data_IF_138015201706
#
_entry.id   IF_138015201706
#
_cell.length_a   1.000
_cell.length_b   1.000
_cell.length_c   1.000
_cell.angle_alpha   90.00
_cell.angle_beta   90.00
_cell.angle_gamma   90.00
#
_symmetry.space_group_name_H-M   'P 1'
#
loop_
_entity.id
_entity.type
_entity.pdbx_description
1 polymer ?
#
# COMPACT_ATOMS: atom_id res chain seq x y z
N UNK A 1 -14.58 17.60 -6.09
CA UNK A 1 -13.08 17.38 -5.56
C UNK A 1 -13.59 16.91 -3.92
N UNK A 2 -13.16 15.85 -3.32
CA UNK A 2 -13.28 15.85 -2.19
C UNK A 2 -12.10 16.59 -1.07
N UNK A 3 -12.52 17.38 -0.22
CA UNK A 3 -10.96 17.81 0.96
C UNK A 3 -10.79 16.63 1.73
N UNK A 4 -9.51 17.28 2.13
CA UNK A 4 -8.90 16.11 1.91
C UNK A 4 -9.19 15.60 4.16
N UNK A 5 -9.99 16.61 4.59
CA UNK A 5 -10.46 15.88 5.56
C UNK A 5 -11.15 14.85 5.01
N UNK A 6 -12.11 14.59 4.51
CA UNK A 6 -13.60 13.42 3.82
C UNK A 6 -11.97 12.11 3.05
N UNK A 7 -11.30 12.68 2.74
CA UNK A 7 -10.38 11.71 2.56
C UNK A 7 -9.89 10.57 3.53
N UNK A 8 -9.16 11.42 4.50
CA UNK A 8 -9.14 11.11 5.86
C UNK A 8 -10.02 10.44 6.29
N UNK A 9 -11.28 10.39 6.19
CA UNK A 9 -12.47 9.65 6.87
C UNK A 9 -12.31 8.51 6.12
N UNK A 10 -12.44 8.41 5.06
CA UNK A 10 -12.51 8.01 3.89
C UNK A 10 -11.58 6.40 4.21
N UNK A 11 -9.74 6.92 4.41
CA UNK A 11 -8.69 6.25 4.58
C UNK A 11 -9.10 5.52 5.85
N UNK A 12 -9.82 6.52 7.41
CA UNK A 12 -9.59 5.40 8.02
C UNK A 12 -10.76 4.12 8.36
N UNK A 13 -11.83 4.33 7.82
CA UNK A 13 -12.96 3.65 7.18
C UNK A 13 -11.96 1.89 6.70
N UNK A 14 -11.25 2.64 5.82
CA UNK A 14 -11.13 1.53 4.76
C UNK A 14 -9.79 1.04 5.77
N UNK A 15 -8.88 1.51 6.37
CA UNK A 15 -7.91 0.94 7.37
C UNK A 15 -8.38 -0.05 8.60
N UNK A 16 -9.46 0.67 9.27
CA UNK A 16 -10.46 -0.14 9.94
C UNK A 16 -11.14 -1.52 9.45
N UNK A 17 -11.83 -1.33 7.89
CA UNK A 17 -12.31 -2.62 7.46
C UNK A 17 -11.14 -3.60 7.53
N UNK A 18 -10.02 -3.21 6.77
CA UNK A 18 -8.95 -4.22 6.69
C UNK A 18 -8.23 -4.52 8.15
N UNK A 19 -8.40 -3.85 8.74
CA UNK A 19 -8.28 -4.24 10.03
C UNK A 19 -8.93 -5.73 10.85
N UNK A 20 -10.24 -5.25 11.22
CA UNK A 20 -11.11 -6.32 11.30
C UNK A 20 -11.43 -7.12 10.35
N UNK A 21 -11.12 -7.36 9.04
CA UNK A 21 -10.67 -8.36 8.23
C UNK A 21 -9.86 -9.30 8.28
N UNK A 22 -8.63 -8.16 8.53
CA UNK A 22 -7.43 -9.10 8.85
C UNK A 22 -7.29 -10.25 10.36
N UNK A 23 -7.52 -9.46 11.50
CA UNK A 23 -7.71 -10.30 12.43
C UNK A 23 -9.02 -11.18 12.83
N UNK A 24 -9.53 -11.21 12.17
CA UNK A 24 -10.37 -12.46 11.88
C UNK A 24 -10.18 -13.59 10.53
N UNK A 25 -9.39 -13.28 9.56
CA UNK A 25 -9.15 -14.43 8.96
C UNK A 25 -7.64 -14.92 8.86
N UNK A 26 -7.28 -14.38 10.07
CA UNK A 26 -5.41 -14.68 10.12
C UNK A 26 -5.70 -15.66 11.66
N UNK A 27 -7.29 -15.73 12.37
CA UNK A 27 -7.46 -16.24 13.36
C UNK A 27 -6.43 -15.47 14.51
N UNK A 28 -6.52 -14.11 14.38
CA UNK A 28 -5.92 -13.12 16.16
C UNK A 28 -7.05 -13.30 16.65
N UNK A 29 -8.37 -13.19 16.51
CA UNK A 29 -9.39 -13.40 16.67
C UNK A 29 -10.05 -14.63 16.07
N UNK A 30 -10.58 -15.55 17.59
CA UNK A 30 -11.65 -16.53 17.00
C UNK A 30 -12.73 -16.18 16.52
N UNK A 31 -13.09 -16.63 14.98
CA UNK A 31 -13.73 -16.17 14.07
C UNK A 31 -14.77 -17.09 14.92
N UNK A 32 -15.24 -18.40 15.11
CA UNK A 32 -16.31 -18.83 15.66
C UNK A 32 -17.15 -18.08 16.82
N UNK A 33 -16.14 -17.46 17.59
CA UNK A 33 -17.09 -16.42 18.51
C UNK A 33 -17.79 -15.14 18.26
N UNK A 34 -17.62 -15.06 16.71
CA UNK A 34 -18.78 -13.73 15.77
C UNK A 34 -20.41 -14.54 16.02
N UNK A 35 -20.96 -14.13 16.26
CA UNK A 35 -22.45 -13.99 16.69
C UNK A 35 -23.42 -13.00 15.42
N UNK A 36 -23.52 -13.69 14.48
CA UNK A 36 -24.44 -13.14 13.23
C UNK A 36 -25.74 -12.69 14.01
N UNK A 37 -26.09 -11.70 13.53
CA UNK A 37 -27.92 -11.66 13.31
C UNK A 37 -28.49 -12.71 12.55
N UNK A 38 -29.62 -12.85 12.66
CA UNK A 38 -30.61 -13.53 11.47
C UNK A 38 -30.43 -12.94 10.11
N UNK A 39 -30.42 -11.91 9.95
CA UNK A 39 -30.30 -10.86 8.57
C UNK A 39 -29.29 -11.59 8.20
N UNK A 40 -27.98 -11.67 9.14
CA UNK A 40 -26.64 -12.00 8.84
C UNK A 40 -25.88 -10.55 8.31
N UNK A 41 -26.65 -9.23 8.66
CA UNK A 41 -25.66 -8.12 8.21
C UNK A 41 -25.39 -7.60 9.37
N UNK A 42 -25.37 -8.09 10.87
CA UNK A 42 -24.40 -7.32 12.08
C UNK A 42 -24.23 -8.64 12.59
N UNK A 43 -23.55 -8.45 13.78
CA UNK A 43 -22.42 -9.78 14.66
C UNK A 43 -21.93 -9.05 15.75
N UNK A 44 -22.24 -9.43 17.06
CA UNK A 44 -21.44 -9.34 18.32
C UNK A 44 -20.16 -10.03 18.49
N UNK A 45 -18.71 -9.70 18.89
CA UNK A 45 -18.08 -10.70 19.81
C UNK A 45 -17.38 -10.39 21.25
N UNK A 46 -18.00 -11.58 21.64
CA UNK A 46 -16.96 -11.49 23.07
C UNK A 46 -15.83 -10.76 23.18
N UNK A 47 -15.41 -9.91 24.04
CA UNK A 47 -14.26 -9.91 24.66
C UNK A 47 -13.39 -10.31 25.60
N UNK A 48 -12.27 -10.95 25.46
CA UNK A 48 -11.84 -12.06 26.68
C UNK A 48 -11.41 -10.89 27.84
N UNK A 49 -11.82 -11.69 28.90
CA UNK A 49 -11.48 -11.31 29.93
C UNK A 49 -12.03 -10.24 30.69
N UNK A 50 -13.07 -9.54 30.18
CA UNK A 50 -13.71 -8.38 30.61
C UNK A 50 -15.45 -9.13 30.28
N UNK A 51 -16.10 -8.37 31.01
CA UNK A 51 -17.73 -8.28 30.81
C UNK A 51 -18.33 -7.43 29.39
N UNK A 52 -17.70 -7.27 28.69
CA UNK A 52 -17.56 -6.44 27.09
C UNK A 52 -18.23 -6.73 26.04
N UNK A 53 -18.74 -7.01 25.09
CA UNK A 53 -18.66 -7.01 23.55
C UNK A 53 -18.57 -5.95 22.91
N UNK A 54 -18.06 -6.19 21.52
CA UNK A 54 -18.57 -5.21 20.16
C UNK A 54 -19.38 -5.49 19.54
N UNK A 55 -19.90 -4.57 19.21
CA UNK A 55 -21.09 -4.63 18.09
C UNK A 55 -20.82 -4.42 16.98
N UNK A 56 -21.09 -5.23 16.00
CA UNK A 56 -20.44 -4.39 14.31
C UNK A 56 -22.03 -3.97 13.67
N UNK A 57 -22.44 -2.89 13.19
CA UNK A 57 -23.45 -2.40 12.69
C UNK A 57 -24.02 -3.02 11.41
N UNK A 58 -22.54 -3.56 10.70
CA UNK A 58 -23.26 -3.58 9.34
C UNK A 58 -21.68 -4.13 9.06
N UNK A 59 -22.12 -5.96 9.09
CA UNK A 59 -20.59 -6.75 8.71
C UNK A 59 -21.25 -8.40 8.56
N UNK A 60 -20.81 -8.40 7.29
CA UNK A 60 -21.39 -10.08 6.41
C UNK A 60 -19.48 -11.12 6.60
N UNK A 61 -20.40 -12.04 6.15
CA UNK A 61 -19.04 -13.09 5.97
C UNK A 61 -18.56 -12.76 4.46
N UNK A 62 -17.22 -12.71 4.18
CA UNK A 62 -16.74 -12.69 2.71
C UNK A 62 -16.27 -13.91 2.17
N UNK A 63 -15.98 -13.80 1.59
CA UNK A 63 -15.48 -15.45 0.48
C UNK A 63 -14.01 -15.91 1.20
N UNK A 64 -13.57 -17.34 0.95
CA UNK A 64 -12.47 -17.69 1.77
C UNK A 64 -12.60 -17.35 3.25
N UNK A 65 -13.40 -17.78 4.06
CA UNK A 65 -13.60 -17.39 5.53
C UNK A 65 -13.58 -16.49 5.95
N UNK A 66 -13.12 -15.23 5.41
CA UNK A 66 -13.10 -13.69 5.32
C UNK A 66 -14.75 -12.51 6.52
N UNK A 67 -14.27 -11.62 6.55
CA UNK A 67 -15.03 -10.65 6.61
C UNK A 67 -15.09 -9.33 6.15
N UNK A 68 -16.34 -9.06 6.16
CA UNK A 68 -16.47 -7.67 5.35
C UNK A 68 -17.24 -7.04 6.41
N UNK A 69 -16.41 -5.32 6.86
CA UNK A 69 -17.21 -4.68 7.65
C UNK A 69 -17.50 -3.37 6.86
N UNK A 70 -18.75 -3.12 6.54
CA UNK A 70 -18.81 -1.41 5.91
C UNK A 70 -19.35 -0.71 7.23
N UNK A 71 -19.99 -1.16 8.36
CA UNK A 71 -20.68 -0.38 9.61
C UNK A 71 -19.66 0.05 10.62
N UNK A 72 -19.88 0.69 11.53
CA UNK A 72 -19.32 1.23 12.47
C UNK A 72 -19.26 -0.05 13.81
N UNK A 73 -18.21 0.12 14.31
CA UNK A 73 -17.79 -0.79 15.60
C UNK A 73 -18.43 0.03 16.98
N UNK A 74 -19.07 -0.32 17.82
CA UNK A 74 -19.49 -0.36 19.00
C UNK A 74 -18.90 -1.36 20.22
N UNK A 75 -18.73 -0.23 21.13
CA UNK A 75 -17.97 -0.98 22.38
C UNK A 75 -19.06 -0.93 23.13
N UNK A 76 -19.97 -2.18 23.95
CA UNK A 76 -20.68 -2.48 24.37
C UNK A 76 -20.31 -2.66 26.38
N UNK A 77 -20.43 -2.36 26.99
CA UNK A 77 -19.96 -2.80 28.31
C UNK A 77 -21.26 -3.37 29.38
N UNK A 78 -21.47 -4.29 30.05
CA UNK A 78 -22.56 -4.97 31.12
C UNK A 78 -23.03 -3.43 32.00
N UNK A 79 -22.73 -2.38 32.38
CA UNK A 79 -22.81 -1.16 33.08
C UNK A 79 -23.94 -0.11 32.02
N UNK A 80 -24.05 -0.50 31.00
CA UNK A 80 -24.78 0.22 29.77
C UNK A 80 -23.94 0.89 28.64
N UNK A 81 -22.79 0.96 28.78
CA UNK A 81 -21.66 1.85 28.12
C UNK A 81 -21.55 1.53 27.03
N UNK A 82 -21.80 2.52 25.93
CA UNK A 82 -21.81 2.32 24.63
C UNK A 82 -20.78 3.45 23.82
N UNK A 83 -19.62 3.09 23.26
CA UNK A 83 -18.82 3.72 22.86
C UNK A 83 -18.54 3.33 21.27
N UNK A 84 -18.85 4.32 20.11
CA UNK A 84 -18.23 3.78 18.91
C UNK A 84 -16.79 4.22 18.66
N UNK A 85 -16.48 2.90 18.17
CA UNK A 85 -14.80 2.69 18.01
C UNK A 85 -14.41 4.03 16.69
N UNK A 86 -13.98 4.50 16.79
CA UNK A 86 -13.77 5.23 15.79
C UNK A 86 -12.11 5.70 14.89
N UNK A 87 -11.46 4.54 15.45
CA UNK A 87 -9.92 4.92 15.21
C UNK A 87 -9.36 3.62 15.31
N UNK A 88 -8.12 2.79 14.36
CA UNK A 88 -7.19 1.77 13.97
C UNK A 88 -7.00 1.52 16.07
N UNK A 89 -6.13 2.57 16.41
CA UNK A 89 -5.87 2.25 17.71
C UNK A 89 -6.50 2.18 18.56
N UNK A 90 -7.68 2.81 18.77
CA UNK A 90 -8.91 2.49 19.71
C UNK A 90 -9.73 0.75 19.81
N UNK A 91 -9.49 0.51 18.64
CA UNK A 91 -9.77 -0.65 18.20
C UNK A 91 -8.57 -1.94 18.51
N UNK A 92 -7.80 -1.67 18.72
CA UNK A 92 -6.38 -2.54 18.81
C UNK A 92 -6.29 -2.24 20.53
N UNK A 93 -6.24 -1.28 20.81
CA UNK A 93 -6.40 -1.22 22.57
C UNK A 93 -7.84 -2.04 23.41
N UNK A 94 -8.63 -2.22 22.48
CA UNK A 94 -9.76 -2.01 23.03
C UNK A 94 -10.35 -4.62 23.04
N UNK A 95 -8.60 -4.87 21.88
CA UNK A 95 -9.07 -6.15 20.97
C UNK A 95 -7.54 -6.81 21.98
N UNK A 96 -6.74 -6.06 22.59
CA UNK A 96 -5.53 -6.40 22.40
C UNK A 96 -5.62 -7.65 23.50
N UNK A 97 -6.19 -7.82 24.86
CA UNK A 97 -6.26 -8.55 25.39
C UNK A 97 -7.13 -9.98 24.87
N UNK A 98 -7.81 -10.03 23.87
CA UNK A 98 -8.49 -11.12 23.42
C UNK A 98 -7.74 -12.02 21.82
N UNK A 99 -6.53 -11.47 21.50
CA UNK A 99 -5.88 -11.36 20.43
C UNK A 99 -5.15 -13.43 20.88
N UNK A 100 -5.10 -14.46 20.00
CA UNK A 100 -4.61 -15.66 20.54
C UNK A 100 -3.11 -15.60 20.85
N UNK A 101 -2.51 -14.54 20.62
CA UNK A 101 -1.08 -14.70 21.22
C UNK A 101 -1.06 -13.38 22.14
N UNK A 102 0.30 -12.85 22.87
CA UNK A 102 0.21 -12.14 23.75
C UNK A 102 1.47 -10.75 23.24
N UNK A 103 0.87 -10.10 22.47
CA UNK A 103 1.68 -8.76 21.88
C UNK A 103 2.63 -7.93 22.57
N UNK A 104 3.61 -7.80 22.43
CA UNK A 104 4.52 -6.42 22.89
C UNK A 104 4.12 -5.14 23.04
N UNK A 105 4.49 -4.40 24.01
CA UNK A 105 4.05 -2.89 23.47
C UNK A 105 4.37 -2.40 22.66
N UNK A 106 5.49 -2.75 22.19
CA UNK A 106 6.30 -2.04 20.57
C UNK A 106 5.99 -2.84 19.60
N UNK A 107 5.46 -3.60 19.68
CA UNK A 107 4.69 -4.40 18.30
C UNK A 107 3.23 -3.54 18.01
N UNK A 108 2.65 -3.70 19.13
CA UNK A 108 1.02 -2.72 19.35
C UNK A 108 1.45 -1.49 19.08
N UNK A 109 2.35 -0.40 19.57
CA UNK A 109 2.70 0.83 19.12
C UNK A 109 2.81 0.87 17.75
N UNK A 110 3.98 0.05 17.11
CA UNK A 110 4.10 -0.06 15.47
C UNK A 110 3.53 -0.33 14.91
N UNK A 111 2.92 -1.00 15.18
CA UNK A 111 1.29 -1.29 14.22
C UNK A 111 0.57 0.18 14.04
N UNK A 112 0.17 0.48 14.58
CA UNK A 112 -0.79 1.67 15.17
C UNK A 112 0.03 2.87 14.48
N UNK A 113 1.13 2.92 14.52
CA UNK A 113 2.15 3.54 14.09
C UNK A 113 2.19 3.84 11.95
N UNK A 114 2.48 1.92 12.26
CA UNK A 114 2.46 1.71 10.57
C UNK A 114 1.32 2.39 9.93
N UNK A 115 -0.23 1.58 10.28
CA UNK A 115 -1.66 1.93 10.41
C UNK A 115 -1.88 3.27 10.09
N UNK A 116 -1.35 4.40 11.23
CA UNK A 116 -1.97 5.81 10.74
C UNK A 116 -0.56 6.09 9.20
N UNK A 117 0.85 5.82 9.41
CA UNK A 117 1.19 6.34 8.23
C UNK A 117 0.76 6.29 6.95
N UNK A 118 -0.16 4.74 6.63
CA UNK A 118 -0.87 4.32 5.66
C UNK A 118 -1.77 4.96 5.37
N UNK A 119 -2.71 5.05 6.44
CA UNK A 119 -3.84 6.15 6.02
C UNK A 119 -3.69 7.29 5.67
N UNK A 120 -2.40 8.01 5.76
CA UNK A 120 -2.29 9.69 5.49
C UNK A 120 -1.80 9.20 4.08
N UNK A 121 -0.96 7.99 4.02
CA UNK A 121 0.04 8.04 2.60
C UNK A 121 -1.70 7.97 1.61
N UNK A 122 -2.46 6.69 2.33
CA UNK A 122 -3.83 7.03 1.02
C UNK A 122 -4.46 8.16 1.12
N UNK A 123 -4.61 9.12 1.92
CA UNK A 123 -5.22 9.97 1.32
C UNK A 123 -4.85 11.14 0.40
N UNK A 124 -3.20 11.16 1.10
CA UNK A 124 -2.61 12.14 0.14
C UNK A 124 -3.36 11.76 -1.41
N UNK A 125 -2.99 10.19 -1.52
CA UNK A 125 -2.67 9.33 -3.03
C UNK A 125 -4.34 9.86 -3.53
N UNK A 126 -4.87 9.89 -3.11
CA UNK A 126 -6.39 10.33 -3.47
C UNK A 126 -6.69 11.64 -4.03
N UNK A 127 -6.20 12.19 -2.97
CA UNK A 127 -6.02 13.94 -3.18
C UNK A 127 -5.67 14.05 -4.85
N UNK A 128 -3.92 13.63 -5.24
CA UNK A 128 -3.34 13.75 -5.99
C UNK A 128 -4.56 13.06 -7.31
N UNK A 129 -5.47 11.74 -6.81
CA UNK A 129 -6.07 10.83 -7.78
C UNK A 129 -6.66 11.59 -8.88
N UNK A 130 -7.54 12.74 -7.74
CA UNK A 130 -8.61 12.85 -7.96
C UNK A 130 -8.02 14.52 -9.30
N UNK A 131 -6.73 14.81 -9.22
CA UNK A 131 -6.24 15.90 -9.97
C UNK A 131 -5.66 15.37 -11.09
N UNK A 132 -5.15 13.67 -10.95
CA UNK A 132 -4.91 13.25 -11.95
C UNK A 132 -5.75 12.82 -13.03
N UNK A 133 -6.51 12.44 -12.34
CA UNK A 133 -8.13 11.62 -13.27
C UNK A 133 -8.34 12.93 -13.96
N UNK A 134 -8.51 14.14 -13.69
CA UNK A 134 -9.19 15.18 -13.96
C UNK A 134 -8.38 15.90 -15.28
N UNK A 135 -6.69 14.94 -15.21
CA UNK A 135 -6.11 15.85 -16.39
C UNK A 135 -6.37 14.43 -17.33
N UNK A 136 -6.51 13.50 -17.25
CA UNK A 136 -6.73 11.88 -18.05
C UNK A 136 -7.64 12.82 -18.72
N UNK A 137 -8.94 13.01 -18.03
CA UNK A 137 -10.17 12.84 -18.97
C UNK A 137 -10.25 14.04 -19.83
N UNK A 138 -9.32 15.40 -19.29
CA UNK A 138 -9.22 16.64 -20.03
C UNK A 138 -8.22 15.70 -21.48
N UNK A 139 -6.96 15.02 -21.61
CA UNK A 139 -6.19 14.83 -22.28
C UNK A 139 -6.85 13.40 -23.33
N UNK A 140 -7.93 12.87 -22.78
CA UNK A 140 -8.52 11.92 -23.50
C UNK A 140 -9.86 12.91 -24.45
N UNK A 141 -10.21 14.15 -24.19
CA UNK A 141 -11.07 14.98 -24.86
C UNK A 141 -10.34 15.17 -25.48
N UNK A 142 -9.48 16.19 -25.29
CA UNK A 142 -8.35 16.82 -25.95
C UNK A 142 -8.14 15.90 -27.50
N UNK A 143 -8.11 14.58 -27.31
CA UNK A 143 -7.27 14.09 -28.52
C UNK A 143 -9.16 13.18 -29.18
N UNK A 144 -10.00 13.23 -28.92
CA UNK A 144 -11.27 13.49 -29.20
C UNK A 144 -11.61 11.94 -28.78
N UNK A 145 -10.96 11.63 -28.37
CA UNK A 145 -11.74 9.75 -27.18
C UNK A 145 -12.67 10.34 -26.41
N UNK A 146 -13.31 8.97 -25.96
CA UNK A 146 -14.47 8.61 -25.72
C UNK A 146 -14.23 8.00 -23.94
N UNK A 147 -13.21 7.05 -23.89
CA UNK A 147 -12.54 6.95 -22.91
C UNK A 147 -11.11 6.90 -22.26
N UNK A 148 -10.90 6.47 -20.79
CA UNK A 148 -9.73 6.40 -20.80
C UNK A 148 -8.55 5.25 -20.88
N UNK A 149 -9.52 3.81 -21.22
CA UNK A 149 -9.28 2.57 -22.33
C UNK A 149 -9.18 3.05 -23.48
N UNK A 150 -9.76 3.86 -24.48
CA UNK A 150 -9.03 4.70 -25.83
C UNK A 150 -7.90 5.18 -25.59
N UNK A 151 -7.80 6.00 -24.36
CA UNK A 151 -6.48 6.94 -24.62
C UNK A 151 -5.48 6.13 -24.07
N UNK A 152 -5.44 5.27 -23.13
CA UNK A 152 -4.69 4.15 -23.09
C UNK A 152 -4.05 3.23 -24.80
N UNK A 153 -5.08 2.82 -25.53
CA UNK A 153 -5.10 2.12 -26.62
C UNK A 153 -4.18 3.28 -28.04
N UNK A 154 -4.53 4.70 -27.99
CA UNK A 154 -3.73 5.28 -28.95
C UNK A 154 -2.23 6.21 -28.17
N UNK A 155 -1.84 5.86 -27.20
CA UNK A 155 -0.49 5.88 -27.17
C UNK A 155 0.40 4.99 -27.79
N UNK A 156 1.40 5.71 -28.02
CA UNK A 156 2.59 5.91 -29.16
C UNK A 156 3.29 4.32 -28.97
N UNK A 157 3.46 3.94 -27.86
CA UNK A 157 3.75 2.47 -27.64
C UNK A 157 3.01 2.14 -26.19
N UNK A 158 2.95 0.65 -26.53
CA UNK A 158 2.52 -0.31 -25.50
C UNK A 158 2.79 -0.26 -23.96
N UNK A 159 4.60 -0.17 -24.52
CA UNK A 159 5.19 0.04 -22.70
C UNK A 159 4.91 1.25 -22.14
N UNK A 160 4.41 2.52 -22.19
CA UNK A 160 4.19 3.83 -21.36
C UNK A 160 2.70 3.09 -21.61
N UNK A 161 1.87 2.72 -22.42
CA UNK A 161 0.21 2.41 -21.44
C UNK A 161 0.31 1.78 -20.47
N UNK A 162 1.32 0.97 -20.77
CA UNK A 162 1.22 -0.59 -19.16
C UNK A 162 1.83 0.46 -18.08
N UNK A 163 2.95 1.04 -18.42
CA UNK A 163 3.15 1.80 -17.29
C UNK A 163 2.31 2.95 -16.30
N UNK A 164 1.81 3.28 -17.04
CA UNK A 164 0.73 4.41 -17.12
C UNK A 164 -0.86 4.09 -16.23
N UNK A 165 -0.97 2.43 -16.91
CA UNK A 165 -2.29 1.94 -16.20
C UNK A 165 -2.06 1.31 -14.34
N UNK A 166 -0.32 0.72 -14.68
CA UNK A 166 0.61 0.09 -13.90
C UNK A 166 0.10 1.17 -12.26
N UNK A 167 0.88 2.32 -12.65
CA UNK A 167 0.84 3.74 -11.75
C UNK A 167 -0.32 4.50 -11.29
N UNK A 168 -1.08 3.75 -12.42
CA UNK A 168 -2.90 4.36 -12.12
C UNK A 168 -3.57 3.47 -11.76
N UNK A 169 -3.65 2.26 -11.75
CA UNK A 169 -3.94 0.99 -10.83
C UNK A 169 -3.50 0.72 -9.41
N UNK A 170 -2.28 1.71 -9.47
CA UNK A 170 -1.79 0.83 -7.96
C UNK A 170 -1.89 1.87 -6.39
N UNK A 171 -3.56 2.54 -7.25
CA UNK A 171 -4.05 3.12 -5.71
C UNK A 171 -4.49 2.38 -4.67
N UNK A 172 -5.42 1.49 -4.69
CA UNK A 172 -5.67 0.84 -3.90
C UNK A 172 -4.57 -0.29 -2.85
N UNK A 173 -3.50 -0.41 -3.68
CA UNK A 173 -2.07 -1.23 -3.11
C UNK A 173 -3.40 -2.93 -2.30
N UNK A 174 -2.41 -3.36 -1.59
CA UNK A 174 -2.80 -4.73 -1.55
C UNK A 174 -4.68 -4.38 -0.65
N UNK A 175 -4.99 -5.62 -1.02
CA UNK A 175 -6.67 -5.54 -0.55
C UNK A 175 -7.25 -6.10 0.73
N UNK A 176 -6.11 -6.60 1.31
CA UNK A 176 -6.40 -7.54 2.73
C UNK A 176 -5.68 -6.76 4.30
N UNK A 177 -4.35 -6.10 3.72
CA UNK A 177 -3.18 -5.77 5.17
C UNK A 177 -4.00 -4.77 5.24
N UNK A 178 -4.07 -4.56 6.90
CA UNK A 178 -3.78 -2.78 7.74
C UNK A 178 -3.17 -1.96 7.31
N UNK A 179 -1.82 -2.11 6.56
CA UNK A 179 -0.80 -1.38 6.91
C UNK A 179 0.12 -1.43 4.82
N UNK A 180 -1.37 -1.09 4.01
CA UNK A 180 -0.79 -2.04 2.71
C UNK A 180 -0.38 -0.28 1.99
N UNK A 181 -0.17 0.81 2.43
CA UNK A 181 0.32 1.82 2.07
C UNK A 181 1.23 2.68 3.06
N UNK A 182 2.13 1.31 4.40
CA UNK A 182 2.69 2.08 5.37
C UNK A 182 4.25 2.10 4.33
N UNK A 183 4.94 3.75 4.58
CA UNK A 183 6.27 3.59 3.92
C UNK A 183 6.87 4.28 5.23
N UNK A 184 7.35 3.62 6.51
CA UNK A 184 8.10 4.12 7.67
C UNK A 184 9.74 4.05 6.86
N UNK A 185 9.87 5.67 7.76
CA UNK A 185 11.14 5.75 7.44
C UNK A 185 11.16 7.22 5.94
N UNK A 186 10.03 7.36 5.65
CA UNK A 186 9.94 8.39 4.06
C UNK A 186 9.31 9.16 4.97
N UNK A 187 9.76 10.73 5.01
CA UNK A 187 8.59 11.83 4.69
C UNK A 187 7.27 12.23 3.52
N UNK A 188 6.48 12.59 4.08
CA UNK A 188 5.23 12.84 2.67
C UNK A 188 5.94 13.13 1.88
N UNK A 189 7.32 14.24 1.41
CA UNK A 189 7.63 14.83 0.44
C UNK A 189 8.14 13.45 -0.51
N UNK A 190 8.70 12.64 0.03
CA UNK A 190 9.54 11.77 -0.67
C UNK A 190 8.36 10.57 -0.76
N UNK A 191 7.62 9.72 -0.44
CA UNK A 191 6.33 9.38 -0.68
C UNK A 191 5.64 9.83 -1.82
N UNK A 192 5.78 10.73 -2.04
CA UNK A 192 4.93 11.64 -3.14
C UNK A 192 5.99 11.31 -4.59
N UNK A 193 7.49 11.50 -4.16
CA UNK A 193 8.01 11.21 -5.20
C UNK A 193 8.49 10.02 -5.61
N UNK A 194 8.69 9.36 -4.60
CA UNK A 194 9.12 7.60 -4.85
C UNK A 194 8.21 6.93 -4.97
N UNK A 195 6.68 7.09 -5.12
CA UNK A 195 5.54 6.57 -5.11
C UNK A 195 4.64 6.61 -6.37
N UNK A 196 4.21 5.01 -7.15
CA UNK A 196 3.65 5.07 -8.16
C UNK A 196 1.97 5.75 -8.32
N UNK A 197 1.59 5.78 -6.76
CA UNK A 197 0.22 6.84 -6.93
C UNK A 197 -0.06 7.67 -7.27
N UNK A 198 1.04 8.68 -7.25
CA UNK A 198 1.85 9.65 -7.54
C UNK A 198 2.31 10.28 -8.92
N UNK A 199 2.32 8.81 -9.87
CA UNK A 199 3.22 8.84 -11.43
C UNK A 199 4.46 9.51 -11.23
N UNK A 200 4.85 9.24 -10.01
CA UNK A 200 6.52 9.37 -9.66
C UNK A 200 7.55 8.52 -10.53
N UNK A 201 8.21 10.04 -11.13
CA UNK A 201 9.69 9.51 -12.14
C UNK A 201 10.44 9.21 -11.25
N UNK A 202 11.31 8.30 -11.28
CA UNK A 202 12.55 8.29 -10.03
C UNK A 202 13.41 7.96 -11.05
N UNK A 203 14.56 9.18 -10.99
CA UNK A 203 15.97 8.76 -11.47
C UNK A 203 17.00 8.34 -10.78
N UNK A 204 17.10 6.66 -11.57
CA UNK A 204 18.30 5.82 -10.63
C UNK A 204 19.39 6.27 -11.27
N UNK A 205 20.38 6.76 -10.21
CA UNK A 205 22.04 6.67 -10.17
C UNK A 205 22.40 4.99 -9.88
N UNK A 206 23.24 5.58 -11.14
CA UNK A 206 24.31 4.49 -11.39
C UNK A 206 25.68 4.64 -10.78
N UNK A 207 25.84 3.63 -10.18
CA UNK A 207 27.29 3.56 -9.07
C UNK A 207 28.46 2.68 -9.82
N UNK A 208 29.55 2.62 -9.47
CA UNK A 208 30.38 2.02 -9.60
C UNK A 208 30.46 0.85 -8.07
N UNK A 209 30.48 -0.72 -8.11
CA UNK A 209 30.82 -1.38 -7.13
C UNK A 209 32.40 -2.64 -7.89
N UNK A 210 32.89 -2.96 -6.92
CA UNK A 210 34.04 -3.07 -7.50
C UNK A 210 33.80 -4.75 -7.66
N UNK A 211 34.49 -5.01 -8.96
CA UNK A 211 33.67 -6.80 -9.60
C UNK A 211 33.82 -8.25 -8.17
N UNK A 212 35.68 -7.59 -7.99
CA UNK A 212 35.59 -8.66 -6.61
C UNK A 212 34.93 -8.97 -5.44
N UNK A 213 34.35 -7.62 -4.77
CA UNK A 213 33.26 -7.48 -3.89
C UNK A 213 31.86 -7.85 -4.00
N UNK A 214 31.23 -8.26 -5.71
CA UNK A 214 29.95 -8.51 -6.28
C UNK A 214 29.89 -9.79 -6.79
N UNK A 215 28.98 -10.11 -7.02
CA UNK A 215 28.19 -11.22 -7.50
C UNK A 215 27.24 -10.89 -8.97
N UNK A 216 27.85 -11.45 -10.33
CA UNK A 216 26.84 -11.02 -11.02
C UNK A 216 26.31 -12.07 -11.29
N UNK A 217 25.16 -12.19 -11.42
CA UNK A 217 23.68 -13.24 -11.76
C UNK A 217 23.04 -12.58 -13.28
N UNK A 218 23.32 -13.76 -14.45
CA UNK A 218 22.73 -13.59 -15.48
C UNK A 218 22.30 -14.25 -16.42
N UNK A 219 21.11 -14.03 -17.27
CA UNK A 219 20.58 -15.38 -17.83
C UNK A 219 21.20 -15.60 -18.74
N UNK A 220 21.36 -17.17 -19.48
CA UNK A 220 22.32 -17.61 -19.67
C UNK A 220 22.98 -17.51 -21.60
N UNK A 221 22.14 -16.30 -22.04
CA UNK A 221 22.31 -15.58 -22.98
C UNK A 221 23.27 -14.25 -23.19
N UNK A 222 23.61 -13.94 -21.87
CA UNK A 222 23.93 -12.65 -21.58
C UNK A 222 25.49 -13.40 -21.01
N UNK A 223 26.68 -13.43 -21.99
CA UNK A 223 27.88 -13.75 -21.40
C UNK A 223 28.65 -12.88 -20.84
N UNK A 224 28.39 -11.36 -21.15
CA UNK A 224 29.05 -10.22 -20.70
C UNK A 224 28.16 -9.29 -19.71
N UNK A 225 28.36 -9.11 -18.51
CA UNK A 225 27.14 -7.91 -18.02
C UNK A 225 27.87 -6.77 -18.98
N UNK A 226 29.52 -6.20 -18.81
CA UNK A 226 29.64 -5.20 -19.29
C UNK A 226 29.25 -4.71 -20.72
N UNK A 227 29.03 -5.83 -21.62
CA UNK A 227 28.85 -5.94 -22.80
C UNK A 227 27.21 -5.69 -23.06
N UNK A 228 26.55 -6.53 -22.33
CA UNK A 228 24.89 -6.40 -22.21
C UNK A 228 24.60 -4.98 -21.80
N UNK A 229 25.11 -3.94 -20.31
CA UNK A 229 25.06 -2.79 -20.12
C UNK A 229 25.39 -1.95 -21.36
N UNK A 230 26.91 -2.04 -21.65
CA UNK A 230 26.93 -1.02 -23.25
C UNK A 230 26.21 -1.31 -23.96
N UNK A 231 25.52 -2.29 -24.48
CA UNK A 231 24.76 -2.57 -25.85
C UNK A 231 22.89 -2.00 -25.26
N UNK A 232 22.71 -2.06 -23.95
CA UNK A 232 21.20 -1.25 -23.80
C UNK A 232 21.25 -0.26 -22.78
N UNK A 233 22.23 0.42 -22.32
CA UNK A 233 22.37 2.00 -22.04
C UNK A 233 23.79 2.50 -22.71
N UNK A 234 24.04 2.82 -24.05
CA UNK A 234 25.65 3.15 -24.75
C UNK A 234 25.52 4.18 -24.29
N UNK A 235 25.00 5.58 -24.01
CA UNK A 235 25.51 7.01 -23.25
C UNK A 235 26.01 6.53 -22.18
N UNK A 236 25.26 5.93 -21.22
CA UNK A 236 25.05 5.84 -19.53
C UNK A 236 26.89 4.92 -19.49
N UNK A 237 26.75 4.02 -20.35
CA UNK A 237 28.25 2.97 -20.20
C UNK A 237 29.64 4.01 -20.91
N UNK A 238 29.68 4.86 -21.54
CA UNK A 238 30.45 5.93 -22.20
C UNK A 238 30.91 7.02 -20.80
N UNK A 239 29.73 7.83 -20.59
CA UNK A 239 30.16 8.07 -19.10
C UNK A 239 30.36 7.44 -17.97
N UNK A 240 30.16 6.21 -17.86
CA UNK A 240 30.24 5.75 -16.43
C UNK A 240 32.27 5.17 -16.60
N UNK A 241 32.25 4.49 -17.71
CA UNK A 241 33.77 4.39 -18.28
C UNK A 241 34.56 5.14 -18.18
N UNK A 242 34.34 6.54 -18.77
CA UNK A 242 34.77 7.63 -18.74
C UNK A 242 35.14 8.04 -17.37
N UNK A 243 34.29 8.11 -16.41
CA UNK A 243 34.41 8.34 -15.12
C UNK A 243 35.24 8.06 -14.54
N UNK A 244 35.17 6.54 -14.46
CA UNK A 244 36.55 5.59 -13.35
C UNK A 244 37.49 5.40 -14.53
N UNK A 245 37.79 5.74 -15.46
CA UNK A 245 39.15 5.56 -16.50
C UNK A 245 39.77 7.27 -16.32
N UNK A 246 39.14 8.08 -15.91
CA UNK A 246 39.38 9.91 -15.40
C UNK A 246 40.46 9.39 -13.73
N UNK A 247 39.45 8.23 -13.37
CA UNK A 247 40.10 8.23 -11.35
C UNK A 247 41.18 7.61 -11.30
N UNK A 248 41.85 7.05 -12.90
CA UNK A 248 42.68 5.66 -13.00
C UNK A 248 42.10 4.81 -12.88
N UNK A 249 41.05 4.36 -12.62
CA UNK A 249 39.94 2.83 -12.24
C UNK A 249 39.94 2.29 -13.61
N UNK A 250 40.43 0.68 -13.82
CA UNK A 250 40.21 -0.16 -14.66
C UNK A 250 38.64 -0.74 -15.20
N UNK A 251 37.74 -0.25 -15.46
CA UNK A 251 36.42 -0.61 -15.92
C UNK A 251 36.22 -1.78 -16.21
N UNK A 252 36.83 -2.69 -16.22
CA UNK A 252 36.83 -4.42 -16.04
C UNK A 252 36.41 -4.98 -14.90
N UNK A 253 37.36 -3.68 -13.99
CA UNK A 253 36.95 -4.36 -12.58
C UNK A 253 35.97 -3.55 -11.77
N UNK A 254 34.89 -3.74 -12.08
CA UNK A 254 33.72 -2.63 -11.79
C UNK A 254 32.35 -2.95 -12.35
N UNK A 255 31.57 -3.05 -11.52
CA UNK A 255 30.07 -3.00 -12.04
C UNK A 255 29.67 -1.60 -12.13
N UNK A 256 28.93 -1.86 -12.99
CA UNK A 256 27.57 -0.40 -12.88
C UNK A 256 26.51 -0.49 -12.31
#
# INVERSE_FOLDING_TARGET
MDDFKTLIAYSRKNAMRRLIRCLFAENILDRSALSFSVEGNRATYPLKGVRARLFFSDIAKGPADTVVNDGDVVLLTDEGVRQVITSHQDMLDVLRDSFDFEPTDEGVAGLKSDMENSLINDAHARQHRQQWNARLEQATKDQGLTSFTDYLRKQANTKDAAILLDQWGSLEGHPYYPTWKSRPGLTDAEVEQLSPEFNAQVPLRIAALRADHSKSESMPHVTSYHDWFASNFPAQWEQWKASLNSKGLDETQWLA
#
